data_IF_413479859392
#
_entry.id   IF_413479859392
#
_cell.length_a   1.000
_cell.length_b   1.000
_cell.length_c   1.000
_cell.angle_alpha   90.00
_cell.angle_beta   90.00
_cell.angle_gamma   90.00
#
_symmetry.space_group_name_H-M   'P 1'
#
loop_
_entity.id
_entity.type
_entity.pdbx_description
1 polymer ?
#
# COMPACT_ATOMS: atom_id res chain seq x y z
N UNK A 1 32.63 47.35 -2.54
CA UNK A 1 32.86 46.27 -1.62
C UNK A 1 31.16 45.55 -2.19
N UNK A 2 29.47 45.34 -2.64
CA UNK A 2 28.37 44.48 -2.93
C UNK A 2 28.78 44.23 -4.01
N UNK A 3 28.98 44.80 -5.28
CA UNK A 3 28.69 44.09 -6.51
C UNK A 3 29.89 42.73 -6.28
N UNK A 4 31.61 42.88 -6.01
CA UNK A 4 31.84 41.78 -6.35
C UNK A 4 31.39 40.69 -5.60
N UNK A 5 31.07 41.26 -3.92
CA UNK A 5 31.05 40.00 -3.19
C UNK A 5 29.19 38.91 -3.57
N UNK A 6 28.35 40.18 -4.37
CA UNK A 6 27.01 39.48 -5.13
C UNK A 6 27.53 38.91 -6.30
N UNK A 7 28.84 39.12 -7.01
CA UNK A 7 29.66 38.23 -8.39
C UNK A 7 29.89 36.61 -7.71
N UNK A 8 30.79 36.83 -6.70
CA UNK A 8 31.12 35.57 -6.24
C UNK A 8 30.07 34.39 -5.73
N UNK A 9 29.45 35.05 -5.01
CA UNK A 9 28.08 34.52 -4.70
C UNK A 9 27.08 33.70 -5.25
N UNK A 10 26.90 34.64 -6.58
CA UNK A 10 26.02 34.32 -7.35
C UNK A 10 27.12 32.31 -8.21
N UNK A 11 28.22 32.81 -8.07
CA UNK A 11 28.95 31.96 -8.87
C UNK A 11 29.50 30.84 -8.12
N UNK A 12 29.67 30.83 -7.16
CA UNK A 12 28.99 29.72 -5.85
C UNK A 12 28.00 28.79 -5.97
N UNK A 13 27.20 29.41 -5.86
CA UNK A 13 25.71 29.22 -6.27
C UNK A 13 25.67 28.40 -7.53
N UNK A 14 26.21 29.12 -8.55
CA UNK A 14 25.74 28.37 -9.78
C UNK A 14 26.79 26.76 -10.06
N UNK A 15 28.22 27.29 -9.14
CA UNK A 15 29.03 25.60 -8.65
C UNK A 15 28.00 24.51 -8.44
N UNK A 16 27.85 25.02 -6.99
CA UNK A 16 27.08 23.67 -6.19
C UNK A 16 25.63 23.25 -6.82
N UNK A 17 24.90 24.45 -7.81
CA UNK A 17 23.73 23.66 -8.53
C UNK A 17 24.68 22.63 -9.51
N UNK A 18 24.85 23.09 -10.11
CA UNK A 18 25.41 22.23 -11.36
C UNK A 18 26.63 20.70 -10.93
N UNK A 19 26.52 21.31 -9.60
CA UNK A 19 27.20 19.94 -8.64
C UNK A 19 26.29 18.56 -8.51
N UNK A 20 25.25 19.23 -7.90
CA UNK A 20 24.07 18.91 -7.68
C UNK A 20 23.32 18.01 -8.54
N UNK A 21 23.38 18.76 -9.99
CA UNK A 21 22.14 18.43 -10.75
C UNK A 21 23.45 17.36 -11.82
N UNK A 22 24.63 17.26 -11.59
CA UNK A 22 25.22 15.95 -11.92
C UNK A 22 25.21 15.22 -11.34
N UNK A 23 25.67 14.89 -10.30
CA UNK A 23 24.68 14.02 -8.75
C UNK A 23 23.29 13.63 -9.04
N UNK A 24 22.51 14.02 -9.56
CA UNK A 24 21.01 13.54 -9.92
C UNK A 24 20.82 13.02 -10.80
N UNK A 25 21.74 13.22 -11.76
CA UNK A 25 22.03 12.64 -13.14
C UNK A 25 22.25 11.32 -13.06
N UNK A 26 23.76 11.04 -12.03
CA UNK A 26 24.27 9.94 -11.78
C UNK A 26 23.51 9.06 -10.82
N UNK A 27 22.79 9.62 -9.93
CA UNK A 27 21.54 8.75 -9.79
C UNK A 27 20.35 8.24 -10.40
N UNK A 28 19.82 9.11 -11.30
CA UNK A 28 19.21 8.40 -12.32
C UNK A 28 19.85 7.25 -13.39
N UNK A 29 21.00 7.66 -13.29
CA UNK A 29 21.27 6.78 -14.88
C UNK A 29 21.75 5.09 -13.72
N UNK A 30 21.81 5.17 -12.70
CA UNK A 30 21.64 3.71 -11.48
C UNK A 30 20.47 3.56 -11.00
N UNK A 31 19.58 3.85 -11.15
CA UNK A 31 18.29 3.66 -11.04
C UNK A 31 17.72 4.27 -9.56
N UNK A 32 18.53 5.10 -8.90
CA UNK A 32 18.33 5.37 -7.63
C UNK A 32 17.02 6.19 -7.21
N UNK A 33 15.81 5.77 -7.66
CA UNK A 33 15.41 6.86 -7.74
C UNK A 33 14.94 7.59 -6.58
N UNK A 34 15.54 6.91 -5.12
CA UNK A 34 15.05 7.36 -4.16
C UNK A 34 16.09 8.77 -3.61
N UNK A 35 17.23 8.52 -3.93
CA UNK A 35 18.04 9.48 -3.42
C UNK A 35 17.92 10.94 -4.99
N UNK A 36 17.72 10.22 -5.53
CA UNK A 36 17.26 11.36 -6.70
C UNK A 36 16.23 11.91 -6.36
N UNK A 37 15.12 11.52 -5.92
CA UNK A 37 13.96 12.26 -5.33
C UNK A 37 14.35 13.21 -4.11
N UNK A 38 14.83 12.06 -3.06
CA UNK A 38 15.46 13.10 -1.56
C UNK A 38 16.09 14.09 -1.81
N UNK A 39 17.12 14.59 -3.27
CA UNK A 39 18.15 15.47 -3.48
C UNK A 39 17.61 16.77 -4.45
N UNK A 40 16.35 15.80 -5.22
CA UNK A 40 14.94 16.84 -5.88
C UNK A 40 14.38 17.72 -4.16
N UNK A 41 14.07 16.98 -3.54
CA UNK A 41 13.23 17.92 -2.63
C UNK A 41 14.23 18.54 -1.84
N UNK A 42 15.59 18.63 -1.52
CA UNK A 42 16.53 18.94 -0.85
C UNK A 42 16.95 20.08 -1.48
N UNK A 43 16.71 20.13 -2.46
CA UNK A 43 17.03 21.37 -3.75
C UNK A 43 15.80 22.30 -3.65
N UNK A 44 14.43 21.92 -3.54
CA UNK A 44 13.32 22.81 -3.47
C UNK A 44 12.91 23.56 -2.06
N UNK A 45 13.96 23.10 -1.01
CA UNK A 45 13.61 23.89 0.11
C UNK A 45 13.04 22.65 1.16
N UNK A 46 13.31 22.86 1.97
CA UNK A 46 13.06 22.08 3.41
C UNK A 46 11.16 22.17 2.90
N UNK A 47 10.71 21.08 3.14
CA UNK A 47 9.20 21.23 3.22
C UNK A 47 8.56 21.15 4.69
N UNK A 48 8.65 22.55 4.39
CA UNK A 48 7.44 23.31 5.85
C UNK A 48 5.92 22.59 5.28
N UNK A 49 5.41 22.17 6.14
CA UNK A 49 4.65 21.13 6.45
C UNK A 49 3.59 22.58 6.07
N UNK A 50 2.64 23.01 4.84
CA UNK A 50 2.42 24.30 5.09
C UNK A 50 0.75 23.58 6.05
N UNK A 51 0.52 24.27 7.02
CA UNK A 51 -1.05 24.43 8.02
C UNK A 51 -2.24 23.78 6.87
N UNK A 52 -2.08 22.19 6.40
CA UNK A 52 -3.45 22.04 4.95
C UNK A 52 -4.59 22.15 5.95
N UNK A 53 -5.08 23.34 5.58
CA UNK A 53 -6.51 23.31 6.11
C UNK A 53 -7.24 22.39 5.49
N UNK A 54 -8.26 21.48 6.17
CA UNK A 54 -8.80 20.57 5.54
C UNK A 54 -10.56 21.30 6.01
N UNK A 55 -11.35 20.85 4.82
CA UNK A 55 -12.61 21.48 4.91
C UNK A 55 -13.50 20.23 5.65
N UNK A 56 -14.21 20.67 6.61
CA UNK A 56 -15.34 19.73 7.18
C UNK A 56 -16.44 19.56 6.37
N UNK A 57 -17.66 18.65 6.83
CA UNK A 57 -18.43 18.48 5.93
C UNK A 57 -19.44 19.36 5.26
N UNK A 58 -19.91 20.62 6.02
CA UNK A 58 -20.41 21.61 5.68
C UNK A 58 -19.44 22.79 4.71
N UNK A 59 -18.09 22.67 4.44
CA UNK A 59 -17.25 22.93 3.32
C UNK A 59 -16.35 23.98 4.33
N UNK A 60 -16.65 24.18 5.32
CA UNK A 60 -15.82 25.01 6.41
C UNK A 60 -14.45 24.89 6.70
N UNK A 61 -13.68 25.71 6.48
CA UNK A 61 -12.09 25.11 6.63
C UNK A 61 -11.67 25.15 8.31
N UNK A 62 -10.99 23.91 8.92
CA UNK A 62 -10.77 23.58 10.30
C UNK A 62 -9.35 23.71 9.94
N UNK A 63 -8.91 24.78 10.90
CA UNK A 63 -7.81 25.00 11.33
C UNK A 63 -6.75 24.25 12.30
N UNK A 64 -7.69 24.21 13.79
CA UNK A 64 -7.46 23.35 14.60
C UNK A 64 -6.94 21.93 14.42
N UNK A 65 -5.70 21.40 15.52
CA UNK A 65 -5.33 19.85 15.08
C UNK A 65 -6.20 19.14 15.14
N UNK A 66 -6.58 19.26 16.08
CA UNK A 66 -8.19 18.20 16.95
C UNK A 66 -8.82 18.14 15.86
N UNK A 67 -9.66 18.96 15.57
CA UNK A 67 -10.51 19.18 14.57
C UNK A 67 -10.07 18.46 13.58
N UNK A 68 -9.18 19.29 12.57
CA UNK A 68 -8.54 17.90 11.50
C UNK A 68 -7.98 16.43 11.83
N UNK A 69 -7.81 15.96 12.88
CA UNK A 69 -7.25 14.83 13.43
C UNK A 69 -9.34 14.01 13.40
N UNK A 70 -10.03 14.38 14.24
CA UNK A 70 -11.33 13.83 13.76
C UNK A 70 -12.15 14.24 12.77
N UNK A 71 -11.86 15.02 11.82
CA UNK A 71 -11.98 14.87 10.56
C UNK A 71 -11.99 13.53 9.63
N UNK A 72 -10.31 13.62 9.94
CA UNK A 72 -9.83 12.22 9.29
C UNK A 72 -10.02 10.89 9.71
N UNK A 73 -10.51 11.07 11.11
CA UNK A 73 -10.91 9.80 11.93
C UNK A 73 -12.54 9.49 11.40
N UNK A 74 -13.44 10.29 11.24
CA UNK A 74 -14.87 10.62 10.61
C UNK A 74 -14.48 9.70 9.32
N UNK A 75 -13.99 10.73 8.13
CA UNK A 75 -14.09 10.45 6.71
C UNK A 75 -13.36 8.79 6.72
N UNK A 76 -12.40 8.40 7.66
CA UNK A 76 -11.78 7.21 7.29
C UNK A 76 -12.76 5.99 7.79
N UNK A 77 -13.40 6.86 9.02
CA UNK A 77 -14.66 5.20 9.40
C UNK A 77 -15.24 5.19 8.44
N UNK A 78 -16.22 6.44 7.85
CA UNK A 78 -17.38 6.14 6.60
C UNK A 78 -16.97 5.20 5.20
N UNK A 79 -15.78 5.24 5.29
CA UNK A 79 -15.16 4.48 4.15
C UNK A 79 -15.24 2.91 5.01
N UNK A 80 -14.99 2.78 5.87
CA UNK A 80 -14.55 1.42 6.82
C UNK A 80 -15.15 0.85 7.68
N UNK A 81 -16.40 1.63 7.58
CA UNK A 81 -17.56 1.18 8.84
C UNK A 81 -17.55 -0.57 8.37
N UNK A 82 -17.54 -0.88 9.12
CA UNK A 82 -17.76 -2.57 9.20
C UNK A 82 -19.74 -2.56 9.28
N UNK A 83 -20.04 -3.63 8.24
CA UNK A 83 -20.74 -3.99 8.17
C UNK A 83 -21.25 -5.25 9.55
N UNK A 84 -22.31 -4.73 10.33
CA UNK A 84 -22.23 -5.12 11.72
C UNK A 84 -23.18 -6.55 11.79
N UNK A 85 -23.81 -6.79 10.53
CA UNK A 85 -24.58 -8.15 10.12
C UNK A 85 -23.91 -9.04 9.29
N UNK A 86 -22.63 -9.34 9.70
CA UNK A 86 -21.90 -10.44 9.02
C UNK A 86 -22.36 -11.75 9.90
N UNK A 87 -23.33 -12.40 9.28
CA UNK A 87 -24.15 -13.44 10.15
C UNK A 87 -23.45 -15.17 10.27
N UNK A 88 -22.21 -14.90 9.80
CA UNK A 88 -21.21 -16.10 9.42
C UNK A 88 -20.11 -15.96 10.39
N UNK A 89 -20.08 -15.87 11.51
CA UNK A 89 -18.91 -15.99 12.79
C UNK A 89 -18.99 -17.51 13.05
N UNK A 90 -18.44 -18.33 11.81
CA UNK A 90 -17.96 -19.64 11.97
C UNK A 90 -16.45 -19.81 13.31
N UNK A 91 -17.43 -20.30 14.33
CA UNK A 91 -16.30 -20.71 15.16
C UNK A 91 -16.02 -22.07 15.10
N UNK A 92 -15.69 -22.24 14.15
CA UNK A 92 -15.05 -23.52 13.51
C UNK A 92 -13.80 -23.39 13.48
N UNK A 93 -13.26 -23.98 14.65
CA UNK A 93 -12.05 -24.36 15.17
C UNK A 93 -11.40 -25.47 13.86
N UNK A 94 -11.05 -25.12 12.62
CA UNK A 94 -10.46 -26.16 11.43
C UNK A 94 -9.15 -26.81 12.42
N UNK A 95 -9.51 -27.96 12.65
CA UNK A 95 -8.30 -28.60 13.51
C UNK A 95 -7.30 -29.38 12.48
N UNK A 96 -7.22 -28.83 10.63
CA UNK A 96 -6.15 -29.48 10.42
C UNK A 96 -5.63 -28.29 8.84
N UNK A 97 -4.84 -27.61 9.51
CA UNK A 97 -4.13 -26.68 8.35
C UNK A 97 -3.23 -27.18 7.87
N UNK A 98 -2.93 -27.84 6.60
CA UNK A 98 -1.89 -28.25 6.16
C UNK A 98 -2.03 -27.96 4.58
N UNK A 99 -0.54 -27.90 3.87
CA UNK A 99 0.73 -27.89 4.90
C UNK A 99 1.01 -27.06 5.53
N UNK A 100 1.36 -27.33 7.01
CA UNK A 100 2.87 -26.57 7.66
C UNK A 100 3.31 -25.15 6.98
N UNK A 101 3.61 -24.35 7.20
CA UNK A 101 4.51 -23.42 6.88
C UNK A 101 5.90 -23.45 7.39
N UNK A 102 6.62 -23.81 5.93
CA UNK A 102 7.89 -23.98 5.70
C UNK A 102 8.78 -22.83 6.43
N UNK A 103 10.06 -23.34 6.66
CA UNK A 103 11.60 -22.03 6.60
C UNK A 103 11.78 -21.69 5.44
N UNK A 104 11.74 -22.25 4.44
CA UNK A 104 12.47 -22.22 3.13
C UNK A 104 10.74 -20.66 2.29
N UNK A 105 9.75 -20.98 2.88
CA UNK A 105 8.74 -19.81 2.36
C UNK A 105 9.15 -18.48 3.56
N UNK A 106 9.43 -18.42 4.23
CA UNK A 106 9.78 -17.57 5.39
C UNK A 106 11.01 -16.81 4.63
N UNK A 107 11.92 -17.40 4.67
CA UNK A 107 13.13 -17.21 3.95
C UNK A 107 13.08 -16.35 2.37
N UNK A 108 12.13 -16.84 1.73
CA UNK A 108 11.38 -16.40 0.56
C UNK A 108 10.85 -15.01 0.58
N UNK A 109 10.20 -15.18 1.29
CA UNK A 109 9.15 -14.14 1.76
C UNK A 109 10.04 -12.82 2.47
N UNK A 110 11.11 -12.75 3.50
CA UNK A 110 11.60 -12.03 3.95
C UNK A 110 12.95 -11.59 2.21
N UNK A 111 13.35 -12.12 1.77
CA UNK A 111 13.79 -12.23 0.39
C UNK A 111 13.25 -11.22 -0.17
N UNK A 112 11.86 -11.33 -0.36
CA UNK A 112 10.71 -10.08 -1.21
C UNK A 112 10.57 -8.64 -0.47
N UNK A 113 11.10 -8.62 0.94
CA UNK A 113 10.94 -7.37 1.85
C UNK A 113 11.62 -6.23 1.14
N UNK A 114 11.12 -5.20 0.19
CA UNK A 114 11.42 -3.74 -0.18
C UNK A 114 12.02 -2.90 0.75
N UNK A 115 13.61 -3.00 0.85
CA UNK A 115 14.38 -2.24 1.65
C UNK A 115 13.92 -0.57 1.47
N UNK A 116 14.77 0.03 2.13
CA UNK A 116 14.19 1.61 2.52
C UNK A 116 12.79 2.50 2.38
N UNK A 117 11.58 1.29 3.10
CA UNK A 117 10.59 1.73 3.32
C UNK A 117 10.32 2.03 4.46
N UNK A 118 8.93 2.89 4.70
CA UNK A 118 9.04 2.88 6.21
C UNK A 118 8.33 1.95 7.06
N UNK A 119 8.66 1.72 8.26
CA UNK A 119 7.87 0.34 8.89
C UNK A 119 6.57 1.06 9.36
N UNK A 120 5.55 -0.02 9.38
CA UNK A 120 4.39 0.24 10.43
C UNK A 120 4.76 0.39 11.74
N UNK A 121 3.90 0.43 12.92
CA UNK A 121 3.35 0.49 13.83
C UNK A 121 4.44 0.11 14.95
N UNK A 122 4.59 -0.52 14.82
CA UNK A 122 5.87 -1.23 15.37
C UNK A 122 7.49 -0.58 15.20
N UNK A 123 7.95 0.10 14.23
CA UNK A 123 8.78 0.63 14.13
C UNK A 123 9.88 -0.59 13.88
N UNK A 124 9.53 -1.23 13.77
CA UNK A 124 10.30 -2.22 13.02
C UNK A 124 11.00 -2.02 11.59
N UNK A 125 12.23 -1.36 10.97
CA UNK A 125 12.61 -1.28 9.87
C UNK A 125 13.33 -2.92 8.92
N UNK A 126 12.61 -3.18 7.89
CA UNK A 126 12.98 -4.27 6.80
C UNK A 126 14.44 -4.51 7.37
N UNK A 127 15.32 -3.18 6.98
CA UNK A 127 17.01 -3.48 6.80
C UNK A 127 17.61 -4.62 8.06
N UNK A 128 16.50 -4.75 9.33
CA UNK A 128 16.82 -5.15 10.86
C UNK A 128 16.66 -6.96 10.36
N UNK A 129 16.07 -7.75 9.39
CA UNK A 129 15.86 -8.65 9.12
C UNK A 129 16.92 -9.04 8.04
N UNK A 130 17.65 -8.34 7.52
CA UNK A 130 19.08 -8.44 6.71
C UNK A 130 19.76 -8.60 7.60
N UNK A 131 19.77 -7.99 8.65
CA UNK A 131 21.63 -8.02 9.90
C UNK A 131 21.57 -9.38 10.45
N UNK A 132 19.85 -9.89 11.13
CA UNK A 132 19.71 -10.87 11.76
C UNK A 132 20.04 -12.33 10.81
N UNK A 133 19.89 -12.18 9.63
CA UNK A 133 19.99 -13.36 8.63
C UNK A 133 19.02 -14.43 9.09
N UNK A 134 19.57 -15.45 9.33
CA UNK A 134 19.74 -17.33 9.65
C UNK A 134 18.57 -16.74 11.00
N UNK A 135 18.94 -16.38 11.81
CA UNK A 135 17.96 -15.80 13.04
C UNK A 135 17.06 -15.10 13.00
N UNK A 136 16.58 -14.29 12.04
CA UNK A 136 14.95 -13.40 11.88
C UNK A 136 14.45 -15.11 11.06
N UNK A 137 14.97 -15.55 10.43
CA UNK A 137 13.94 -16.40 9.84
C UNK A 137 13.66 -17.56 10.55
N UNK A 138 14.44 -18.72 11.53
CA UNK A 138 13.66 -18.99 12.57
C UNK A 138 12.77 -18.71 13.55
N UNK A 139 12.83 -17.19 14.16
CA UNK A 139 12.25 -16.85 14.91
C UNK A 139 10.92 -16.27 14.07
N UNK A 140 10.80 -15.92 12.95
CA UNK A 140 9.74 -16.00 12.16
C UNK A 140 9.16 -16.91 11.93
N UNK A 141 10.06 -17.45 11.70
CA UNK A 141 9.29 -19.20 11.58
C UNK A 141 8.28 -19.46 12.42
N UNK A 142 8.86 -19.60 13.41
CA UNK A 142 8.15 -20.31 14.86
C UNK A 142 6.98 -19.52 15.19
N UNK A 143 7.00 -18.22 14.92
CA UNK A 143 5.71 -16.85 15.14
C UNK A 143 4.69 -17.47 13.63
N UNK A 144 5.01 -17.42 12.52
CA UNK A 144 4.04 -17.75 11.65
C UNK A 144 3.55 -19.02 11.69
N UNK A 145 4.38 -20.41 11.86
CA UNK A 145 4.14 -21.63 12.07
C UNK A 145 2.52 -21.37 13.68
N UNK A 146 3.05 -20.71 14.49
CA UNK A 146 1.79 -20.50 15.45
C UNK A 146 0.62 -19.83 15.21
N UNK A 147 1.20 -18.60 14.35
CA UNK A 147 -0.23 -17.87 14.20
C UNK A 147 -1.14 -19.09 13.14
N UNK A 148 -0.29 -19.68 12.29
CA UNK A 148 -0.70 -20.80 11.11
C UNK A 148 -1.73 -22.24 11.97
N UNK A 149 -0.78 -22.39 13.00
CA UNK A 149 -1.67 -23.28 13.82
C UNK A 149 -2.85 -23.17 14.78
N UNK A 150 -2.90 -21.39 15.11
CA UNK A 150 -4.01 -21.20 16.01
C UNK A 150 -5.13 -20.27 15.33
N UNK A 151 -4.75 -20.37 14.19
CA UNK A 151 -5.44 -19.50 13.07
C UNK A 151 -5.22 -17.69 13.50
N UNK A 152 -4.67 -17.31 14.56
CA UNK A 152 -5.07 -16.45 15.48
C UNK A 152 -3.58 -15.20 15.37
N UNK A 153 -4.46 -14.04 14.65
CA UNK A 153 -3.37 -12.84 14.14
C UNK A 153 -3.08 -11.92 15.17
N UNK A 154 -1.89 -11.90 15.56
CA UNK A 154 -1.33 -11.09 16.80
C UNK A 154 -2.24 -9.72 16.46
N UNK A 155 -2.86 -8.84 17.29
CA UNK A 155 -3.17 -7.61 17.46
C UNK A 155 -2.18 -6.61 16.57
N UNK A 156 -1.22 -6.52 16.96
CA UNK A 156 -0.19 -5.25 16.31
C UNK A 156 0.05 -5.90 14.84
N UNK A 157 -0.20 -7.19 14.29
CA UNK A 157 -0.05 -7.67 12.44
C UNK A 157 -1.41 -6.89 12.14
N UNK A 158 -2.55 -7.03 12.85
CA UNK A 158 -3.55 -6.43 12.55
C UNK A 158 -4.07 -4.87 12.57
N UNK A 159 -3.10 -3.99 12.71
CA UNK A 159 -2.75 -2.78 13.04
C UNK A 159 -1.89 -1.87 11.87
N UNK A 160 -2.17 -1.32 11.31
CA UNK A 160 -2.00 -0.24 10.38
C UNK A 160 -1.97 1.13 10.69
N UNK A 161 -1.06 1.93 10.19
CA UNK A 161 -0.99 3.66 10.13
C UNK A 161 -1.22 3.95 8.33
N UNK A 162 -2.25 4.86 8.26
CA UNK A 162 -2.48 5.52 7.49
C UNK A 162 -2.18 6.59 7.29
N UNK A 163 -1.49 7.16 6.06
CA UNK A 163 -0.81 8.19 5.63
C UNK A 163 -1.57 8.83 4.57
N UNK A 164 -2.03 10.13 4.81
CA UNK A 164 -2.51 10.88 3.66
C UNK A 164 -1.82 11.10 2.57
N UNK A 165 -1.76 11.28 1.60
CA UNK A 165 -0.78 11.80 0.42
C UNK A 165 -1.88 12.84 -0.65
N UNK A 166 -1.70 13.53 -0.72
CA UNK A 166 -2.25 14.83 -1.49
C UNK A 166 -2.32 14.58 -3.32
N UNK A 167 -3.26 14.32 -3.57
CA UNK A 167 -3.61 14.21 -5.04
C UNK A 167 -3.41 15.23 -5.63
N UNK A 168 -3.12 15.85 -6.84
CA UNK A 168 -2.88 16.79 -7.99
C UNK A 168 -4.10 17.88 -7.47
N UNK A 169 -4.08 18.95 -7.17
CA UNK A 169 -5.08 19.99 -7.04
C UNK A 169 -5.12 20.72 -5.68
N UNK A 170 -6.46 21.13 -4.95
CA UNK A 170 -6.86 21.49 -3.71
C UNK A 170 -6.45 20.46 -2.80
N UNK A 171 -5.96 20.44 -2.15
CA UNK A 171 -5.46 19.30 -0.63
C UNK A 171 -6.23 20.01 0.16
N UNK A 172 -7.47 20.47 -0.06
CA UNK A 172 -8.42 21.04 1.36
C UNK A 172 -9.82 20.24 1.77
N UNK A 173 -9.78 18.76 0.64
CA UNK A 173 -10.88 17.69 1.38
C UNK A 173 -10.17 16.73 1.30
N UNK A 174 -10.57 15.92 2.26
CA UNK A 174 -10.15 14.12 2.71
C UNK A 174 -10.57 13.50 1.32
N UNK A 175 -11.37 13.32 0.48
CA UNK A 175 -11.41 12.68 -0.59
C UNK A 175 -10.55 13.39 -1.68
N UNK A 176 -9.35 14.35 -1.76
CA UNK A 176 -8.50 14.74 -2.63
C UNK A 176 -7.25 14.31 -2.40
N UNK A 177 -7.36 12.77 -1.20
CA UNK A 177 -5.97 12.16 -0.56
C UNK A 177 -5.97 10.66 -1.30
N UNK A 178 -4.72 10.28 -1.10
CA UNK A 178 -4.39 8.62 -1.59
C UNK A 178 -4.30 8.39 -0.20
N UNK A 179 -5.21 7.66 0.63
CA UNK A 179 -4.22 7.13 1.59
C UNK A 179 -3.36 5.70 1.44
N UNK A 180 -2.40 5.49 2.10
CA UNK A 180 -1.09 4.33 2.07
C UNK A 180 -1.35 4.17 3.52
N UNK A 181 -1.48 2.47 3.56
CA UNK A 181 -1.53 2.00 4.79
C UNK A 181 0.07 1.56 4.98
N UNK A 182 0.25 1.84 6.22
CA UNK A 182 1.79 0.91 6.70
C UNK A 182 1.03 0.21 7.79
N UNK A 183 1.72 -1.41 7.45
CA UNK A 183 1.74 -2.89 8.13
C UNK A 183 3.25 -2.58 8.70
N UNK A 184 3.21 -3.44 9.91
CA UNK A 184 4.53 -4.10 10.31
C UNK A 184 5.26 -4.90 9.12
N UNK A 185 7.12 -5.03 9.15
CA UNK A 185 7.54 -5.85 7.99
C UNK A 185 7.09 -7.23 8.46
N UNK A 186 7.05 -7.56 9.56
CA UNK A 186 6.61 -8.65 10.46
C UNK A 186 5.40 -9.51 9.95
N UNK A 187 4.29 -8.92 10.01
CA UNK A 187 3.36 -9.13 8.91
C UNK A 187 2.96 -8.79 7.37
N UNK A 188 3.79 -8.07 6.84
CA UNK A 188 4.12 -8.92 5.62
C UNK A 188 4.72 -10.00 5.03
N UNK A 189 6.03 -10.24 5.82
CA UNK A 189 5.99 -11.75 5.52
C UNK A 189 5.35 -12.67 5.39
N UNK A 190 4.43 -12.76 6.81
CA UNK A 190 3.13 -14.12 6.39
C UNK A 190 2.16 -13.90 5.26
N UNK A 191 1.87 -12.11 4.76
CA UNK A 191 1.10 -12.17 3.54
C UNK A 191 1.75 -12.50 2.49
N UNK A 192 2.79 -12.59 2.61
CA UNK A 192 3.37 -12.89 1.34
C UNK A 192 4.11 -14.75 0.77
N UNK A 193 3.99 -15.06 2.47
CA UNK A 193 3.56 -16.78 2.29
C UNK A 193 1.93 -16.49 1.77
N UNK A 194 1.08 -16.15 2.30
CA UNK A 194 -0.32 -16.47 2.07
C UNK A 194 -0.64 -15.78 0.33
N UNK A 195 0.10 -15.03 0.10
CA UNK A 195 -0.27 -14.24 -1.76
C UNK A 195 0.35 -15.53 -2.47
N UNK A 196 1.55 -16.47 -2.13
CA UNK A 196 2.37 -17.50 -2.58
C UNK A 196 1.32 -18.75 -2.55
N UNK A 197 0.63 -19.16 -1.33
CA UNK A 197 -0.25 -20.14 -1.57
C UNK A 197 -1.31 -19.65 -1.97
N UNK A 198 -2.25 -18.95 -2.14
CA UNK A 198 -3.48 -18.74 -3.05
C UNK A 198 -3.15 -18.10 -4.50
N UNK A 199 -2.42 -18.06 -4.53
CA UNK A 199 -1.67 -17.24 -6.09
C UNK A 199 -1.94 -18.84 -6.63
N UNK A 200 -1.55 -20.02 -6.50
CA UNK A 200 -2.29 -21.01 -6.91
C UNK A 200 -3.38 -21.65 -7.74
N UNK A 201 -4.06 -21.11 -7.07
CA UNK A 201 -5.76 -21.13 -7.01
C UNK A 201 -6.46 -20.16 -7.90
N UNK A 202 -5.81 -18.34 -7.38
CA UNK A 202 -6.73 -17.78 -8.22
C UNK A 202 -5.67 -17.38 -9.70
N UNK A 203 -4.33 -17.96 -9.77
CA UNK A 203 -4.12 -18.16 -11.33
C UNK A 203 -4.81 -18.84 -12.12
N UNK A 204 -5.47 -19.90 -11.95
CA UNK A 204 -6.25 -21.07 -12.70
C UNK A 204 -7.55 -20.41 -12.83
N UNK A 205 -8.14 -19.96 -12.52
CA UNK A 205 -9.52 -18.72 -12.00
C UNK A 205 -10.00 -17.43 -12.88
N UNK A 206 -8.14 -17.06 -13.10
CA UNK A 206 -8.56 -15.66 -13.58
C UNK A 206 -8.51 -15.64 -15.26
N UNK A 207 -9.64 -15.21 -15.65
CA UNK A 207 -9.58 -15.13 -17.43
C UNK A 207 -8.23 -14.51 -18.01
N UNK A 208 -8.11 -15.22 -19.41
CA UNK A 208 -6.63 -14.53 -20.27
C UNK A 208 -6.63 -13.01 -20.30
N UNK A 209 -7.89 -12.37 -20.46
CA UNK A 209 -8.23 -11.22 -20.86
C UNK A 209 -7.99 -9.84 -19.95
N UNK A 210 -7.58 -10.82 -18.39
CA UNK A 210 -7.73 -9.94 -17.26
C UNK A 210 -6.22 -9.76 -17.36
N UNK A 211 -5.48 -8.39 -16.80
CA UNK A 211 -3.93 -7.91 -16.98
C UNK A 211 -3.50 -7.78 -15.91
N UNK A 212 -4.53 -6.64 -15.32
CA UNK A 212 -4.20 -6.34 -14.17
C UNK A 212 -4.06 -7.29 -12.71
N UNK A 213 -2.75 -7.12 -12.14
CA UNK A 213 -2.69 -8.14 -11.09
C UNK A 213 -1.95 -9.29 -11.34
N UNK A 214 -1.45 -9.43 -12.45
CA UNK A 214 -1.08 -10.98 -13.28
C UNK A 214 0.49 -10.24 -13.72
N UNK A 215 1.01 -11.85 -13.25
CA UNK A 215 2.80 -12.16 -13.37
C UNK A 215 2.90 -11.98 -15.07
N UNK A 216 4.12 -11.25 -15.51
CA UNK A 216 3.88 -11.21 -17.18
C UNK A 216 3.06 -10.35 -17.78
N UNK A 217 2.07 -9.70 -17.28
CA UNK A 217 1.11 -8.78 -17.85
C UNK A 217 1.97 -7.35 -17.96
N UNK A 218 1.87 -6.53 -18.71
CA UNK A 218 2.25 -5.04 -18.63
C UNK A 218 1.43 -4.29 -19.07
N UNK A 219 1.18 -2.85 -18.28
CA UNK A 219 0.34 -1.85 -19.17
C UNK A 219 0.78 -1.62 -20.44
N UNK A 220 2.07 -1.76 -21.16
CA UNK A 220 2.51 -1.10 -22.29
C UNK A 220 2.24 -2.30 -23.54
N UNK A 221 1.49 -3.68 -22.93
CA UNK A 221 1.01 -4.56 -23.71
C UNK A 221 -0.11 -4.71 -24.34
N UNK A 222 -1.00 -3.90 -23.03
CA UNK A 222 -2.54 -3.11 -23.22
C UNK A 222 -2.80 -1.92 -23.89
N UNK A 223 -2.03 -1.20 -23.89
CA UNK A 223 -1.58 -0.20 -24.94
C UNK A 223 -1.18 -0.27 -26.30
N UNK A 224 -0.60 -1.65 -26.88
CA UNK A 224 -0.21 -2.32 -27.70
C UNK A 224 -1.59 -2.84 -28.24
N UNK A 225 -2.16 -3.55 -27.51
CA UNK A 225 -3.79 -4.38 -27.93
C UNK A 225 -4.77 -3.07 -28.05
N UNK A 226 -4.73 -2.26 -27.65
CA UNK A 226 -5.56 -1.23 -28.34
C UNK A 226 -4.83 -0.54 -29.19
N UNK A 227 -4.09 -0.43 -29.52
CA UNK A 227 -3.79 0.52 -30.69
C UNK A 227 -3.68 -0.81 -31.98
N UNK A 228 -3.33 -1.73 -31.68
CA UNK A 228 -4.03 -2.82 -32.66
C UNK A 228 -5.16 -2.79 -32.81
N UNK A 229 -6.08 -2.80 -31.97
CA UNK A 229 -7.39 -2.50 -32.60
C UNK A 229 -7.71 -1.55 -33.38
N UNK A 230 -7.37 -0.49 -32.93
CA UNK A 230 -7.87 0.60 -33.76
C UNK A 230 -6.99 0.62 -35.58
N UNK A 231 -5.72 0.32 -35.41
CA UNK A 231 -5.25 -0.18 -36.87
C UNK A 231 -6.26 -0.76 -37.59
N UNK A 232 -6.86 -2.22 -36.74
CA UNK A 232 -7.46 -2.97 -37.80
C UNK A 232 -8.41 -2.48 -38.01
N UNK A 233 -9.64 -2.01 -36.81
CA UNK A 233 -10.68 -1.33 -37.13
C UNK A 233 -10.83 -0.09 -38.49
N UNK A 234 -9.87 1.14 -38.53
CA UNK A 234 -9.18 1.58 -39.69
C UNK A 234 -8.95 0.76 -41.46
N UNK A 235 -8.48 -0.76 -40.84
CA UNK A 235 -8.04 -1.05 -42.35
C UNK A 235 -9.28 -1.62 -42.88
N UNK A 236 -10.37 -2.08 -42.06
CA UNK A 236 -11.77 -2.71 -42.39
C UNK A 236 -12.50 -1.71 -41.99
N UNK A 237 -12.41 -0.36 -42.25
CA UNK A 237 -13.18 1.04 -42.28
C UNK A 237 -14.62 0.83 -41.34
N UNK A 238 -14.30 -0.11 -40.12
CA UNK A 238 -14.92 -0.49 -39.35
C UNK A 238 -15.41 0.72 -37.95
N UNK A 239 -16.68 1.29 -37.38
CA UNK A 239 -16.29 2.22 -36.18
C UNK A 239 -16.13 1.27 -35.16
N UNK A 240 -15.48 1.85 -34.68
CA UNK A 240 -15.07 1.25 -33.00
C UNK A 240 -15.31 1.81 -32.05
N UNK A 241 -15.93 1.97 -30.44
CA UNK A 241 -16.29 3.00 -29.96
C UNK A 241 -15.55 2.08 -28.57
N UNK A 242 -14.32 3.02 -27.59
CA UNK A 242 -14.22 2.63 -26.51
C UNK A 242 -14.94 3.33 -25.24
N UNK A 243 -14.84 2.49 -24.25
CA UNK A 243 -15.28 2.89 -22.71
C UNK A 243 -14.60 2.72 -22.07
N UNK A 244 -14.32 3.56 -21.20
CA UNK A 244 -13.44 3.27 -20.04
C UNK A 244 -14.09 3.36 -18.76
N UNK A 245 -13.81 2.73 -17.62
CA UNK A 245 -14.45 2.79 -16.15
C UNK A 245 -13.11 2.68 -15.34
N UNK A 246 -13.17 4.18 -14.50
CA UNK A 246 -12.33 3.68 -13.96
C UNK A 246 -13.00 3.94 -11.67
N UNK A 247 -12.52 3.05 -11.43
CA UNK A 247 -12.95 3.00 -10.06
C UNK A 247 -12.29 3.78 -8.73
N UNK A 248 -13.49 4.50 -8.10
CA UNK A 248 -12.83 5.95 -7.35
C UNK A 248 -12.00 5.52 -6.18
N UNK A 249 -12.30 4.10 -5.44
CA UNK A 249 -12.13 3.57 -4.62
C UNK A 249 -12.07 2.14 -4.34
N UNK A 250 -11.32 1.38 -5.13
CA UNK A 250 -12.00 0.00 -6.20
C UNK A 250 -11.41 -0.78 -4.57
N UNK A 251 -10.71 -0.62 -4.08
CA UNK A 251 -10.58 -1.75 -2.73
C UNK A 251 -10.89 -1.64 -1.78
N UNK A 252 -11.77 -0.45 -1.89
CA UNK A 252 -12.37 -0.21 -0.26
C UNK A 252 -13.50 -0.14 -0.54
N UNK A 253 -14.07 -0.42 -1.71
CA UNK A 253 -15.74 -0.83 -1.97
C UNK A 253 -15.93 -1.99 -1.96
N UNK A 254 -14.84 -3.44 -1.72
CA UNK A 254 -15.13 -4.35 -1.51
C UNK A 254 -15.92 -4.83 -0.56
N UNK A 255 -16.99 -5.51 -0.90
CA UNK A 255 -17.74 -6.09 -0.05
C UNK A 255 -16.68 -7.97 0.58
N UNK A 256 -16.71 -8.10 1.68
CA UNK A 256 -16.06 -8.76 2.30
C UNK A 256 -16.89 -10.08 2.23
N UNK A 257 -18.10 -9.98 2.49
CA UNK A 257 -19.01 -11.01 2.69
C UNK A 257 -18.56 -12.14 1.57
N UNK A 258 -19.32 -11.08 0.16
CA UNK A 258 -19.57 -11.57 -1.44
C UNK A 258 -17.70 -11.78 -1.41
N UNK A 259 -16.75 -11.17 -0.94
CA UNK A 259 -15.33 -11.50 -1.42
C UNK A 259 -15.03 -13.00 -0.85
N UNK A 260 -15.55 -13.71 0.01
CA UNK A 260 -15.24 -14.93 1.12
C UNK A 260 -16.18 -15.81 0.27
N UNK A 261 -17.60 -15.65 -0.10
CA UNK A 261 -18.21 -16.32 -1.36
C UNK A 261 -17.15 -16.69 -2.62
N UNK A 262 -16.89 -15.80 -3.44
CA UNK A 262 -16.25 -16.19 -4.58
C UNK A 262 -15.04 -16.48 -3.99
N UNK A 263 -14.32 -16.53 -3.48
CA UNK A 263 -12.51 -17.22 -2.48
C UNK A 263 -13.44 -19.10 -2.72
N UNK A 264 -14.83 -19.17 -1.77
CA UNK A 264 -14.80 -20.47 -2.19
C UNK A 264 -15.78 -21.10 -3.36
N UNK A 265 -16.13 -20.28 -4.19
CA UNK A 265 -16.34 -20.85 -5.30
C UNK A 265 -15.19 -20.78 -6.49
N UNK A 266 -13.94 -20.33 -6.31
CA UNK A 266 -12.67 -20.33 -6.70
C UNK A 266 -12.08 -21.41 -6.29
N UNK A 267 -12.90 -22.51 -5.44
CA UNK A 267 -12.06 -23.63 -5.10
C UNK A 267 -10.94 -23.46 -4.02
N UNK A 268 -10.86 -22.19 -3.63
CA UNK A 268 -9.58 -22.24 -2.39
C UNK A 268 -10.09 -22.72 -1.20
N UNK A 269 -9.38 -23.63 -0.56
CA UNK A 269 -9.59 -24.20 0.71
C UNK A 269 -10.65 -23.48 1.67
N UNK A 270 -11.15 -24.04 2.76
CA UNK A 270 -11.95 -23.00 3.88
C UNK A 270 -10.79 -22.53 5.03
N UNK A 271 -9.80 -23.67 5.28
CA UNK A 271 -8.29 -22.62 6.06
C UNK A 271 -8.11 -21.95 5.90
N UNK A 272 -8.03 -21.71 4.45
CA UNK A 272 -7.07 -20.54 3.90
C UNK A 272 -8.36 -19.27 4.48
N UNK A 273 -9.42 -19.63 3.65
CA UNK A 273 -10.25 -18.87 3.30
C UNK A 273 -10.61 -17.96 4.97
N UNK A 274 -10.75 -19.08 6.06
CA UNK A 274 -10.88 -18.59 7.62
C UNK A 274 -9.96 -17.83 8.23
N UNK A 275 -8.27 -18.44 7.44
CA UNK A 275 -7.35 -17.55 7.89
C UNK A 275 -7.33 -16.42 7.26
N UNK A 276 -7.96 -15.90 6.06
CA UNK A 276 -7.87 -14.30 6.10
C UNK A 276 -8.90 -13.65 6.18
N UNK A 277 -10.31 -14.04 6.87
CA UNK A 277 -11.45 -13.72 7.48
C UNK A 277 -10.55 -13.57 9.03
N UNK A 278 -9.94 -14.02 9.72
CA UNK A 278 -9.64 -13.89 11.04
C UNK A 278 -8.22 -12.83 10.78
N UNK A 279 -7.84 -12.42 9.80
CA UNK A 279 -6.77 -11.54 9.62
C UNK A 279 -7.82 -9.91 9.54
N UNK A 280 -8.72 -10.03 8.59
CA UNK A 280 -9.58 -8.95 8.33
C UNK A 280 -10.46 -8.59 9.57
N UNK A 281 -11.04 -9.74 10.81
CA UNK A 281 -11.30 -9.42 11.88
C UNK A 281 -10.64 -8.52 12.96
N UNK A 282 -11.45 -7.41 13.29
CA UNK A 282 -10.88 -6.77 14.31
C UNK A 282 -9.63 -6.19 14.18
N UNK A 283 -9.48 -5.88 12.93
CA UNK A 283 -7.83 -4.55 12.16
C UNK A 283 -8.52 -2.92 12.92
N UNK A 284 -7.05 -2.22 13.28
CA UNK A 284 -7.19 -1.46 13.71
C UNK A 284 -6.44 -0.73 12.73
N UNK A 285 -7.05 0.99 12.77
CA UNK A 285 -6.03 2.04 12.25
C UNK A 285 -5.93 2.83 12.86
N UNK A 286 -4.91 4.27 12.86
CA UNK A 286 -4.42 5.33 12.98
C UNK A 286 -4.51 6.30 11.93
N UNK A 287 -4.57 7.78 11.68
CA UNK A 287 -3.81 8.11 10.54
C UNK A 287 -3.13 9.71 11.01
N UNK A 288 -1.96 8.95 10.42
CA UNK A 288 -0.49 10.25 10.83
C UNK A 288 -1.29 11.21 9.45
N UNK A 289 -0.76 12.58 10.28
CA UNK A 289 -1.25 13.85 9.75
C UNK A 289 0.24 14.66 10.26
N UNK A 290 0.14 15.91 9.38
CA UNK A 290 1.04 17.05 9.48
C UNK A 290 1.14 16.97 11.25
N UNK A 291 -0.33 16.94 11.91
CA UNK A 291 -0.51 17.38 13.51
C UNK A 291 -0.08 16.17 14.31
N UNK A 292 0.11 15.02 13.94
CA UNK A 292 0.80 14.04 14.71
C UNK A 292 -0.55 12.76 14.03
N UNK A 293 -0.97 11.71 15.12
CA UNK A 293 -1.87 10.62 14.57
C UNK A 293 -2.97 11.14 15.60
N UNK A 294 -3.95 10.11 14.72
CA UNK A 294 -5.55 10.16 15.65
C UNK A 294 -5.35 8.93 16.41
N UNK A 295 -6.32 8.98 17.33
CA UNK A 295 -6.57 7.64 18.22
C UNK A 295 -6.52 6.57 17.29
N UNK A 296 -6.04 5.20 17.81
CA UNK A 296 -6.56 4.31 17.21
C UNK A 296 -8.26 3.96 17.24
N UNK A 297 -8.80 3.09 16.04
CA UNK A 297 -10.00 3.04 15.68
C UNK A 297 -9.98 1.99 14.91
N UNK A 298 -11.37 1.08 15.30
CA UNK A 298 -11.68 -0.44 14.51
C UNK A 298 -12.30 -0.32 12.85
N UNK A 299 -11.41 -1.12 11.83
CA UNK A 299 -12.14 -0.72 10.44
C UNK A 299 -12.18 -2.19 9.80
N UNK A 300 -12.83 -2.08 9.18
CA UNK A 300 -13.82 -3.67 8.57
C UNK A 300 -15.01 -3.33 7.66
N UNK A 301 -15.38 -4.04 7.04
CA UNK A 301 -16.43 -4.23 6.34
C UNK A 301 -16.72 -5.78 5.73
#
# INVERSE_FOLDING_TARGET
MNAEFQRIARRDKKAILSDQCKEKEENNRMGNTRELFKKIRDTKGTFHAKMVTIKDRNGMDLTEAEDIKKRWQEYTEEWYKKDLNDPDTHDGVITHLKPDILESEVKRALGSLIMNKPSGGDGIPAELFQILKNDAVKVLHSICQQIWKTQQWPQNWKRSVFISISKKGTAKECSNYHTIALISHTSKVMLKILQARLQQYVNQEIPDIQAGFRKGRRTRDQIANICWIIEKAREFQKNTYFCFIDYAKAFVCVDHNKLWKILKEMGIPDHLTCFLRNLYAGQETTVRIGHGTTDWFQIGK
#
